data_IF_539107367031
#
_entry.id   IF_539107367031
#
_cell.length_a   1.000
_cell.length_b   1.000
_cell.length_c   1.000
_cell.angle_alpha   90.00
_cell.angle_beta   90.00
_cell.angle_gamma   90.00
#
_symmetry.space_group_name_H-M   'P 1'
#
loop_
_entity.id
_entity.type
_entity.pdbx_description
1 polymer ?
#
# COMPACT_ATOMS: atom_id res chain seq x y z
N UNK A 1 -39.81 -4.34 -47.47
CA UNK A 1 -39.05 -3.69 -46.39
C UNK A 1 -38.92 -4.30 -45.28
N UNK A 2 -37.85 -5.15 -44.79
CA UNK A 2 -37.80 -5.70 -43.41
C UNK A 2 -37.13 -4.14 -42.46
N UNK A 3 -37.97 -4.54 -40.92
CA UNK A 3 -37.70 -3.33 -40.25
C UNK A 3 -36.37 -3.72 -39.58
N UNK A 4 -35.31 -2.78 -39.79
CA UNK A 4 -34.00 -3.04 -38.98
C UNK A 4 -34.45 -2.85 -37.86
N UNK A 5 -34.45 -3.56 -37.04
CA UNK A 5 -34.61 -3.25 -35.16
C UNK A 5 -33.35 -2.99 -35.25
N UNK A 6 -33.51 -1.48 -35.03
CA UNK A 6 -32.22 -1.04 -34.26
C UNK A 6 -31.68 -1.47 -32.56
N UNK A 7 -30.67 -2.18 -32.34
CA UNK A 7 -30.43 -2.64 -31.69
C UNK A 7 -30.20 -1.83 -30.14
N UNK A 8 -31.39 -1.12 -29.81
CA UNK A 8 -31.40 -0.26 -28.73
C UNK A 8 -30.95 -1.29 -26.91
N UNK A 9 -30.44 -2.55 -27.19
CA UNK A 9 -30.20 -3.00 -26.14
C UNK A 9 -28.41 -3.04 -25.70
N UNK A 10 -27.55 -2.06 -26.91
CA UNK A 10 -26.04 -2.35 -26.60
C UNK A 10 -26.12 -1.00 -25.45
N UNK A 11 -27.01 -0.10 -25.41
CA UNK A 11 -26.83 0.82 -24.33
C UNK A 11 -27.11 0.64 -22.85
N UNK A 12 -27.05 -0.76 -22.36
CA UNK A 12 -27.48 -1.28 -21.21
C UNK A 12 -26.30 -1.75 -20.84
N UNK A 13 -25.62 -2.42 -21.48
CA UNK A 13 -24.52 -2.93 -20.96
C UNK A 13 -23.12 -1.96 -21.12
N UNK A 14 -23.03 -0.78 -19.85
CA UNK A 14 -21.93 -0.32 -19.50
C UNK A 14 -20.62 -1.58 -19.37
N UNK A 15 -19.62 -1.98 -19.83
CA UNK A 15 -18.85 -2.58 -19.93
C UNK A 15 -18.29 -2.32 -17.82
N UNK A 16 -18.01 -3.29 -17.30
CA UNK A 16 -17.66 -3.40 -16.01
C UNK A 16 -16.04 -2.25 -15.77
N UNK A 17 -16.34 -1.30 -16.01
CA UNK A 17 -15.01 -0.31 -16.08
C UNK A 17 -13.63 -0.69 -14.82
N UNK A 18 -13.00 -1.79 -15.37
CA UNK A 18 -11.87 -2.57 -14.62
C UNK A 18 -11.15 -0.85 -14.15
N UNK A 19 -10.70 -0.69 -12.82
CA UNK A 19 -10.00 0.40 -12.54
C UNK A 19 -8.51 0.15 -12.38
N UNK A 20 -8.51 -1.25 -12.17
CA UNK A 20 -7.35 -1.58 -12.05
C UNK A 20 -6.23 -1.72 -13.22
N UNK A 21 -7.01 -1.34 -14.67
CA UNK A 21 -6.06 -0.77 -15.64
C UNK A 21 -5.36 0.19 -15.58
N UNK A 22 -5.67 1.04 -14.99
CA UNK A 22 -5.15 2.37 -14.60
C UNK A 22 -4.09 2.31 -13.72
N UNK A 23 -3.85 1.03 -12.80
CA UNK A 23 -2.47 0.86 -12.04
C UNK A 23 -1.33 0.51 -12.78
N UNK A 24 -0.08 1.08 -13.01
CA UNK A 24 0.93 0.07 -13.71
C UNK A 24 1.53 -0.98 -13.45
N UNK A 25 1.89 -1.70 -14.26
CA UNK A 25 2.58 -3.05 -13.73
C UNK A 25 3.42 -2.84 -12.64
N UNK A 26 3.94 -2.34 -12.11
CA UNK A 26 5.08 -2.15 -11.06
C UNK A 26 4.31 -1.92 -9.72
N UNK A 27 3.18 -1.19 -9.60
CA UNK A 27 2.45 -1.09 -8.61
C UNK A 27 1.29 -1.95 -8.38
N UNK A 28 1.24 -2.85 -9.26
CA UNK A 28 0.14 -4.47 -9.11
C UNK A 28 1.22 -5.55 -8.64
N UNK A 29 2.56 -5.01 -8.79
CA UNK A 29 3.54 -6.17 -8.31
C UNK A 29 3.68 -6.05 -6.18
N UNK A 30 3.63 -4.87 -6.26
CA UNK A 30 3.91 -4.09 -4.53
C UNK A 30 2.83 -4.38 -4.34
N UNK A 31 1.51 -4.32 -5.06
CA UNK A 31 -0.19 -4.18 -4.08
C UNK A 31 0.01 -6.01 -3.77
N UNK A 32 0.59 -6.70 -4.20
CA UNK A 32 0.60 -7.92 -4.12
C UNK A 32 1.79 -8.66 -2.98
N UNK A 33 2.73 -8.15 -3.35
CA UNK A 33 4.22 -8.21 -2.10
C UNK A 33 3.50 -7.80 -0.62
N UNK A 34 2.36 -6.07 -0.34
CA UNK A 34 2.25 -5.65 0.48
C UNK A 34 0.96 -6.75 1.23
N UNK A 35 0.76 -7.07 0.38
CA UNK A 35 -0.91 -7.72 1.09
C UNK A 35 -0.25 -9.07 1.78
N UNK A 36 0.58 -9.89 0.98
CA UNK A 36 1.16 -11.24 1.70
C UNK A 36 2.01 -10.32 3.22
N UNK A 37 2.92 -9.27 2.83
CA UNK A 37 3.55 -8.59 4.15
C UNK A 37 2.28 -8.50 5.03
N UNK A 38 1.29 -7.85 5.09
CA UNK A 38 0.09 -7.75 6.19
C UNK A 38 -0.16 -9.41 6.55
N UNK A 39 -0.30 -10.60 6.05
CA UNK A 39 -1.12 -11.50 6.61
C UNK A 39 0.28 -12.13 7.23
N UNK A 40 1.76 -11.74 6.88
CA UNK A 40 2.49 -12.30 7.18
C UNK A 40 2.69 -11.47 8.86
N UNK A 41 2.11 -9.95 8.74
CA UNK A 41 2.05 -9.45 9.90
C UNK A 41 0.90 -10.11 10.95
N UNK A 42 -0.25 -9.85 10.71
CA UNK A 42 -1.08 -10.94 11.42
C UNK A 42 -0.95 -12.20 11.36
N UNK A 43 0.23 -13.41 10.87
CA UNK A 43 0.28 -14.44 11.58
C UNK A 43 1.27 -14.28 12.81
N UNK A 44 2.37 -13.01 12.61
CA UNK A 44 3.11 -12.78 12.97
C UNK A 44 2.76 -12.65 14.84
N UNK A 45 1.90 -11.95 14.88
CA UNK A 45 1.02 -11.57 16.24
C UNK A 45 1.04 -13.09 17.07
N UNK A 46 0.07 -13.97 16.61
CA UNK A 46 -0.03 -15.23 17.47
C UNK A 46 1.35 -15.90 17.61
N UNK A 47 1.94 -16.27 16.68
CA UNK A 47 2.93 -17.16 16.54
C UNK A 47 3.97 -16.00 17.31
N UNK A 48 4.62 -15.23 17.68
CA UNK A 48 4.81 -14.57 18.36
C UNK A 48 5.04 -15.21 20.28
N UNK A 49 3.57 -15.67 20.40
CA UNK A 49 3.85 -16.20 21.59
C UNK A 49 3.86 -17.62 21.89
N UNK A 50 4.67 -18.18 20.72
CA UNK A 50 5.52 -19.39 20.90
C UNK A 50 6.68 -19.14 19.73
N UNK A 51 7.13 -18.58 19.79
CA UNK A 51 8.34 -18.00 19.13
C UNK A 51 8.78 -16.76 19.18
N UNK A 52 9.78 -16.44 20.33
CA UNK A 52 9.96 -15.56 21.07
C UNK A 52 11.47 -14.78 19.99
N UNK A 53 11.57 -14.81 19.02
CA UNK A 53 12.52 -13.84 18.19
C UNK A 53 12.35 -14.21 16.72
N UNK A 54 12.07 -12.94 16.16
CA UNK A 54 11.56 -12.90 14.98
C UNK A 54 11.90 -11.18 14.46
N UNK A 55 13.01 -11.32 13.12
CA UNK A 55 13.65 -10.60 12.94
C UNK A 55 12.29 -9.53 12.22
N UNK A 56 12.50 -8.16 12.37
CA UNK A 56 11.38 -7.17 11.88
C UNK A 56 12.21 -6.10 11.89
N UNK A 57 12.40 -5.68 10.22
CA UNK A 57 13.19 -4.48 10.02
C UNK A 57 11.44 -3.99 8.87
N UNK A 58 11.74 -2.77 8.87
CA UNK A 58 10.93 -1.98 7.79
C UNK A 58 11.00 -0.25 8.02
N UNK A 59 11.02 0.77 7.19
CA UNK A 59 11.18 1.41 7.11
C UNK A 59 12.43 2.76 8.12
N UNK A 60 13.13 1.43 8.34
CA UNK A 60 14.60 1.56 9.18
C UNK A 60 14.29 1.92 11.02
N UNK A 61 12.94 0.96 10.97
CA UNK A 61 12.65 0.45 12.39
C UNK A 61 12.92 -0.97 12.35
N UNK A 62 13.80 -1.70 13.09
CA UNK A 62 14.05 -3.14 13.09
C UNK A 62 13.79 -3.52 14.70
N UNK A 63 13.78 -4.77 15.00
CA UNK A 63 13.58 -5.20 16.30
C UNK A 63 13.76 -6.87 16.25
N UNK A 64 14.19 -7.52 16.78
CA UNK A 64 14.06 -9.01 17.00
C UNK A 64 12.96 -9.43 17.85
N UNK A 65 12.60 -8.83 18.80
CA UNK A 65 11.19 -8.93 20.21
C UNK A 65 9.97 -8.08 18.91
N UNK A 66 9.49 -9.18 18.39
CA UNK A 66 7.64 -8.53 17.77
C UNK A 66 6.97 -8.20 19.27
N UNK A 67 6.88 -8.52 20.29
CA UNK A 67 6.04 -8.04 20.94
C UNK A 67 6.72 -6.72 21.84
N UNK A 68 7.02 -5.98 21.21
CA UNK A 68 8.02 -4.90 21.70
C UNK A 68 7.10 -3.43 20.99
N UNK A 69 7.40 -2.74 21.53
CA UNK A 69 6.71 -1.19 21.00
C UNK A 69 6.74 -0.94 19.82
N UNK A 70 8.19 -1.28 19.36
CA UNK A 70 8.97 -1.10 18.13
C UNK A 70 8.41 -2.25 16.87
N UNK A 71 8.33 -3.38 17.84
CA UNK A 71 7.56 -4.26 17.00
C UNK A 71 5.92 -4.30 16.67
N UNK A 72 5.67 -3.82 17.21
CA UNK A 72 4.00 -3.30 17.15
C UNK A 72 3.82 -2.29 16.01
N UNK A 73 4.80 -1.65 16.23
CA UNK A 73 4.63 -0.31 15.28
C UNK A 73 4.84 -1.22 14.16
N UNK A 74 5.66 -1.66 13.74
CA UNK A 74 6.09 -2.40 12.31
C UNK A 74 5.04 -3.53 11.87
N UNK A 75 4.49 -3.94 12.78
CA UNK A 75 3.32 -4.74 12.11
C UNK A 75 2.11 -4.38 12.06
N UNK A 76 1.98 -2.83 12.60
CA UNK A 76 0.70 -2.37 11.96
C UNK A 76 0.60 -1.26 11.32
N UNK A 77 2.22 -1.14 10.67
CA UNK A 77 2.61 -0.64 9.45
C UNK A 77 2.63 -1.78 8.14
N UNK A 78 2.84 -3.02 8.49
CA UNK A 78 2.55 -3.68 7.48
C UNK A 78 0.74 -4.62 7.12
N UNK A 79 0.19 -3.91 8.41
CA UNK A 79 -1.35 -4.13 7.86
C UNK A 79 -1.73 -3.34 7.54
N UNK A 80 -1.33 -1.95 7.83
CA UNK A 80 -1.80 -1.08 7.01
C UNK A 80 -1.67 -0.90 5.53
N UNK A 81 -0.59 -1.39 5.48
CA UNK A 81 -0.13 -1.60 4.05
C UNK A 81 -0.54 -2.74 3.40
N UNK A 82 -0.85 -3.99 3.84
CA UNK A 82 -1.57 -4.93 3.29
C UNK A 82 -2.93 -4.40 3.03
N UNK A 83 -3.87 -3.41 4.17
CA UNK A 83 -4.70 -3.13 3.83
C UNK A 83 -5.15 -1.94 2.47
N UNK A 84 -4.32 -1.00 2.40
CA UNK A 84 -4.13 0.04 1.10
C UNK A 84 -3.85 -0.75 0.30
N UNK A 85 -3.37 -1.77 0.22
CA UNK A 85 -2.73 -2.88 -1.03
C UNK A 85 -3.97 -3.50 -1.56
N UNK A 86 -4.81 -4.02 -0.17
CA UNK A 86 -5.90 -4.57 -0.66
C UNK A 86 -6.71 -3.92 -1.25
N UNK A 87 -7.06 -2.69 -1.32
CA UNK A 87 -8.01 -1.07 -1.25
C UNK A 87 -7.48 -0.83 -2.66
N UNK A 88 -6.97 -1.09 -3.21
CA UNK A 88 -5.84 -0.79 -4.76
C UNK A 88 -6.45 -1.70 -5.52
N UNK A 89 -6.21 -2.93 -5.08
CA UNK A 89 -6.37 -4.23 -5.88
C UNK A 89 -7.66 -4.45 -6.13
N UNK A 90 -8.67 -4.62 -5.07
CA UNK A 90 -10.02 -4.80 -5.20
C UNK A 90 -10.91 -3.00 -5.59
N UNK A 91 -10.12 -2.47 -6.19
CA UNK A 91 -11.01 -0.77 -6.78
C UNK A 91 -11.91 -0.61 -5.59
N UNK A 92 -11.56 0.16 -4.94
CA UNK A 92 -12.42 0.50 -3.49
C UNK A 92 -12.46 1.81 -3.77
N UNK A 93 -13.63 2.33 -3.49
CA UNK A 93 -13.84 3.79 -4.07
C UNK A 93 -12.78 4.49 -3.40
N UNK A 94 -12.29 4.46 -2.07
CA UNK A 94 -11.54 5.30 -1.38
C UNK A 94 -9.90 4.69 -1.51
N UNK A 95 -10.00 3.92 -2.02
CA UNK A 95 -8.39 3.29 -2.69
C UNK A 95 -7.50 4.43 -2.75
N UNK A 96 -7.89 5.21 -3.51
CA UNK A 96 -6.37 6.11 -3.89
C UNK A 96 -6.57 7.07 -2.59
N UNK A 97 -7.33 7.64 -2.06
CA UNK A 97 -7.32 8.50 -1.01
C UNK A 97 -6.74 7.58 0.38
N UNK A 98 -6.70 6.29 0.70
CA UNK A 98 -5.85 5.24 1.35
C UNK A 98 -4.54 4.72 1.35
N UNK A 99 -4.36 4.97 0.00
CA UNK A 99 -3.31 4.75 -0.64
C UNK A 99 -2.09 5.62 -0.65
N UNK A 100 -2.97 6.64 -0.73
CA UNK A 100 -1.96 8.46 -0.91
C UNK A 100 -1.57 8.27 0.88
N UNK A 101 -2.61 8.31 1.87
CA UNK A 101 -2.13 8.31 3.35
C UNK A 101 -0.92 7.17 3.73
N UNK A 102 -1.21 6.12 3.08
CA UNK A 102 -0.22 5.00 3.11
C UNK A 102 1.52 5.68 2.96
N UNK A 103 1.02 6.43 1.36
CA UNK A 103 2.59 6.97 1.00
C UNK A 103 2.94 8.10 1.82
N UNK A 104 2.10 9.03 2.56
CA UNK A 104 2.46 9.83 3.54
C UNK A 104 2.88 9.49 4.78
N UNK A 105 2.34 8.55 5.62
CA UNK A 105 2.79 7.64 6.48
C UNK A 105 4.07 6.91 6.19
N UNK A 106 4.42 6.20 5.23
CA UNK A 106 5.89 5.80 4.64
C UNK A 106 7.07 6.73 4.74
N UNK A 107 6.53 7.63 4.02
CA UNK A 107 6.98 8.95 4.74
C UNK A 107 7.53 9.62 5.57
N UNK A 108 6.82 9.66 6.34
CA UNK A 108 6.84 10.43 7.86
C UNK A 108 7.77 8.99 8.74
N UNK A 109 7.64 7.82 8.61
CA UNK A 109 8.44 7.16 9.03
C UNK A 109 9.56 6.69 8.94
N UNK A 110 9.85 7.03 7.86
CA UNK A 110 11.38 6.74 7.26
C UNK A 110 11.94 8.30 7.93
N UNK A 111 11.03 9.50 7.62
CA UNK A 111 11.97 10.78 8.30
C UNK A 111 12.40 10.40 9.54
N UNK A 112 10.97 9.95 10.00
CA UNK A 112 11.37 9.72 11.75
C UNK A 112 12.66 8.71 12.12
N UNK A 113 12.76 7.56 11.16
CA UNK A 113 14.00 7.23 11.90
C UNK A 113 15.44 7.52 10.77
N UNK A 114 15.46 8.40 10.10
CA UNK A 114 16.35 8.77 9.53
C UNK A 114 17.19 9.77 10.84
N UNK A 115 15.82 10.67 11.24
CA UNK A 115 16.06 12.14 11.70
C UNK A 115 16.62 11.58 13.43
N UNK A 116 15.68 10.51 13.80
CA UNK A 116 15.45 9.89 15.16
C UNK A 116 16.91 8.49 15.99
N UNK A 117 16.45 7.55 14.52
CA UNK A 117 17.44 6.71 14.67
C UNK A 117 18.65 7.16 15.42
N UNK A 118 19.76 7.96 14.76
CA UNK A 118 21.06 8.21 14.73
C UNK A 118 21.09 9.04 16.33
N UNK A 119 20.25 9.62 16.85
CA UNK A 119 20.42 9.76 18.14
C UNK A 119 20.16 9.14 18.90
N UNK A 120 19.92 7.90 19.02
CA UNK A 120 19.62 6.76 19.75
C UNK A 120 20.25 5.32 19.67
N UNK A 121 21.13 5.57 18.52
CA UNK A 121 22.67 4.28 17.80
C UNK A 121 23.30 5.16 17.63
N UNK A 122 24.52 4.64 18.02
CA UNK A 122 25.80 4.74 17.81
C UNK A 122 26.41 4.92 17.06
N UNK A 123 25.56 3.98 16.05
CA UNK A 123 26.50 3.95 14.70
C UNK A 123 25.97 5.09 13.58
N UNK A 124 26.91 6.28 13.27
CA UNK A 124 26.38 7.22 12.92
C UNK A 124 26.34 7.21 10.91
N UNK A 125 25.68 5.96 10.43
CA UNK A 125 25.12 6.11 9.29
C UNK A 125 24.38 6.68 8.84
N UNK A 126 24.51 7.47 7.82
CA UNK A 126 23.51 7.87 7.57
C UNK A 126 23.21 7.24 5.80
N UNK A 127 22.05 6.23 6.05
CA UNK A 127 21.31 5.58 4.62
C UNK A 127 20.34 6.50 4.10
N UNK A 128 20.40 6.89 2.61
CA UNK A 128 19.97 7.72 2.03
C UNK A 128 18.73 6.15 1.83
N UNK A 129 17.58 6.15 2.30
CA UNK A 129 16.42 4.58 2.09
C UNK A 129 15.86 5.17 0.56
N UNK A 130 16.39 4.15 -0.05
CA UNK A 130 15.45 4.25 -1.28
C UNK A 130 13.98 3.80 -1.05
N UNK A 131 13.04 3.62 -0.03
CA UNK A 131 12.41 3.19 0.22
C UNK A 131 11.13 5.05 0.03
N UNK A 132 12.22 5.61 0.24
CA UNK A 132 11.79 7.49 0.10
C UNK A 132 11.22 7.66 -1.00
N UNK A 133 12.13 7.33 -2.03
CA UNK A 133 12.03 7.90 -2.97
C UNK A 133 10.88 7.28 -4.15
N UNK A 134 10.66 5.63 -4.01
CA UNK A 134 9.94 4.97 -4.17
C UNK A 134 8.43 5.34 -4.01
N UNK A 135 7.91 6.08 -2.71
CA UNK A 135 6.98 6.65 -1.72
C UNK A 135 6.49 7.72 -2.42
N UNK A 136 7.54 8.56 -2.54
CA UNK A 136 7.17 9.69 -4.14
C UNK A 136 6.52 9.30 -4.98
N UNK A 137 7.20 8.54 -6.07
CA UNK A 137 6.24 8.14 -7.22
C UNK A 137 5.68 7.33 -6.94
N UNK A 138 5.12 6.80 -6.32
CA UNK A 138 3.75 6.12 -5.76
C UNK A 138 2.47 7.17 -5.75
N UNK A 139 3.10 8.26 -4.71
CA UNK A 139 1.84 8.99 -4.16
C UNK A 139 1.71 10.15 -5.23
N UNK A 140 2.81 10.47 -6.27
CA UNK A 140 2.45 11.19 -7.48
C UNK A 140 2.31 10.11 -8.36
N UNK A 141 2.11 9.03 -8.77
CA UNK A 141 1.30 8.12 -9.52
C UNK A 141 -0.31 8.00 -9.18
N UNK A 142 -0.60 7.97 -8.09
CA UNK A 142 -1.94 7.98 -7.18
C UNK A 142 -2.50 9.25 -7.64
N UNK A 143 -2.09 10.55 -7.38
CA UNK A 143 -2.61 11.81 -7.43
C UNK A 143 -3.00 12.14 -9.11
N UNK A 144 -1.68 11.47 -9.77
CA UNK A 144 -2.28 11.59 -11.07
C UNK A 144 -3.35 10.61 -12.40
N UNK A 145 -3.97 9.59 -11.13
CA UNK A 145 -4.85 8.54 -11.51
C UNK A 145 -5.97 9.03 -10.75
N UNK A 146 -6.40 9.59 -10.17
CA UNK A 146 -6.99 10.17 -8.87
C UNK A 146 -8.27 10.43 -9.92
N UNK A 147 -8.34 11.84 -10.87
CA UNK A 147 -9.31 12.30 -11.81
C UNK A 147 -9.71 11.09 -12.38
N UNK A 148 -8.83 10.19 -13.22
CA UNK A 148 -9.44 9.25 -13.97
C UNK A 148 -10.45 8.40 -12.85
N UNK A 149 -9.67 7.38 -11.76
CA UNK A 149 -10.56 6.89 -10.69
C UNK A 149 -11.88 6.98 -10.06
N UNK A 150 -11.85 8.38 -10.12
CA UNK A 150 -13.39 9.11 -9.38
C UNK A 150 -14.75 9.01 -10.66
N UNK A 151 -13.72 9.61 -12.08
CA UNK A 151 -14.83 9.96 -12.85
C UNK A 151 -14.92 8.47 -13.99
N UNK A 152 -14.72 7.22 -13.60
CA UNK A 152 -14.90 5.92 -14.33
C UNK A 152 -16.04 5.77 -13.59
N UNK A 153 -16.34 6.43 -12.24
CA UNK A 153 -18.04 5.90 -11.78
C UNK A 153 -18.75 6.36 -12.45
N UNK A 154 -18.76 7.91 -13.17
CA UNK A 154 -19.59 8.63 -13.46
C UNK A 154 -19.95 8.06 -14.95
N UNK A 155 -19.18 7.87 -15.66
CA UNK A 155 -19.61 7.02 -17.33
C UNK A 155 -20.43 5.78 -17.20
#
# INVERSE_FOLDING_TARGET
MTPQSDNNFDQFEKPAIIRRKLLPWWMKTFCWIFMIMGLCGLIALPTSLFINRFHLSFYGFETNVPISITGLIIIAVFLFKGFAAYSLWFEKENAISIGKFDAILGVVLCLISMFVMPFISEDNKYEIRLELLLLILYFRKLSKIEYEWDNLESL
#
